data_IF_730233741566
#
_entry.id   IF_730233741566
#
_cell.length_a   1.000
_cell.length_b   1.000
_cell.length_c   1.000
_cell.angle_alpha   90.00
_cell.angle_beta   90.00
_cell.angle_gamma   90.00
#
_symmetry.space_group_name_H-M   'P 1'
#
loop_
_entity.id
_entity.type
_entity.pdbx_description
1 polymer ?
#
# COMPACT_ATOMS: atom_id res chain seq x y z
N UNK A 1 1.88 -19.87 7.85
CA UNK A 1 0.76 -19.30 6.78
C UNK A 1 1.16 -17.51 6.32
N UNK A 2 1.42 -17.43 5.15
CA UNK A 2 2.57 -16.72 4.25
C UNK A 2 1.94 -14.92 5.16
N UNK A 3 0.69 -14.71 5.77
CA UNK A 3 0.37 -13.54 6.32
C UNK A 3 0.65 -13.35 7.68
N UNK A 4 0.77 -14.70 8.44
CA UNK A 4 1.22 -14.70 9.85
C UNK A 4 2.79 -13.74 10.36
N UNK A 5 3.71 -13.73 9.27
CA UNK A 5 4.93 -12.79 9.27
C UNK A 5 4.48 -11.27 9.68
N UNK A 6 3.28 -10.78 8.69
CA UNK A 6 3.11 -9.32 8.38
C UNK A 6 2.14 -9.29 10.19
N UNK A 7 1.51 -9.58 10.13
CA UNK A 7 0.85 -9.38 11.51
C UNK A 7 1.06 -8.55 12.57
N UNK A 8 2.48 -9.33 13.07
CA UNK A 8 3.26 -8.28 14.19
C UNK A 8 3.13 -7.45 13.50
N UNK A 9 3.70 -6.91 12.09
CA UNK A 9 4.51 -5.63 11.49
C UNK A 9 3.14 -4.86 11.88
N UNK A 10 2.10 -5.56 10.98
CA UNK A 10 0.82 -4.14 11.10
C UNK A 10 0.67 -3.62 12.37
N UNK A 11 0.78 -4.55 13.76
CA UNK A 11 -0.12 -4.27 14.92
C UNK A 11 1.63 -3.21 15.32
N UNK A 12 2.58 -3.18 14.95
CA UNK A 12 3.61 -2.34 15.50
C UNK A 12 3.56 -0.88 15.93
N UNK A 13 4.05 -0.12 16.59
CA UNK A 13 4.02 1.01 16.41
C UNK A 13 4.96 1.76 15.67
N UNK A 14 5.77 1.11 15.19
CA UNK A 14 6.76 1.52 13.56
C UNK A 14 5.85 1.91 12.99
N UNK A 15 5.02 0.84 12.68
CA UNK A 15 4.14 0.52 11.39
C UNK A 15 3.06 1.78 11.48
N UNK A 16 2.03 2.11 12.68
CA UNK A 16 1.40 2.53 12.72
C UNK A 16 2.04 4.24 12.57
N UNK A 17 3.05 4.70 13.17
CA UNK A 17 3.86 5.63 12.78
C UNK A 17 3.51 6.23 11.62
N UNK A 18 4.46 5.86 11.17
CA UNK A 18 5.10 5.84 9.28
C UNK A 18 3.89 5.89 8.92
N UNK A 19 2.84 4.96 9.29
CA UNK A 19 1.29 5.07 8.24
C UNK A 19 0.81 6.28 8.91
N UNK A 20 0.16 7.29 9.69
CA UNK A 20 0.33 8.33 9.84
C UNK A 20 0.68 9.81 9.95
N UNK A 21 2.14 9.18 9.75
CA UNK A 21 3.04 10.06 9.14
C UNK A 21 2.69 10.31 7.66
N UNK A 22 2.65 9.20 6.73
CA UNK A 22 2.86 9.13 5.12
C UNK A 22 1.47 9.95 4.74
N UNK A 23 0.90 9.36 5.56
CA UNK A 23 -0.83 9.84 5.51
C UNK A 23 -0.82 11.38 5.36
N UNK A 24 -0.26 12.64 6.77
CA UNK A 24 -0.23 13.59 6.72
C UNK A 24 0.52 14.57 5.38
N UNK A 25 1.42 13.93 4.61
CA UNK A 25 2.48 14.53 4.10
C UNK A 25 1.39 14.44 1.99
N UNK A 26 2.06 15.96 1.83
CA UNK A 26 1.40 16.22 0.40
C UNK A 26 2.49 15.03 -0.42
N UNK A 27 1.98 14.30 -1.78
CA UNK A 27 3.06 13.48 -1.92
C UNK A 27 3.02 13.84 -3.71
N UNK A 28 4.32 14.11 -4.29
CA UNK A 28 4.43 14.59 -5.89
C UNK A 28 3.70 13.64 -7.00
N UNK A 29 3.12 13.64 -7.89
CA UNK A 29 2.67 12.70 -8.37
C UNK A 29 3.43 13.22 -9.96
N UNK A 30 2.69 12.12 -10.96
CA UNK A 30 2.45 13.09 -12.30
C UNK A 30 1.85 14.45 -12.50
N UNK A 31 0.71 14.58 -12.88
CA UNK A 31 0.03 15.26 -12.31
C UNK A 31 0.20 16.45 -11.39
N UNK A 32 0.71 16.69 -10.37
CA UNK A 32 1.00 17.70 -9.27
C UNK A 32 1.40 16.81 -7.84
N UNK A 33 1.05 18.17 -6.89
CA UNK A 33 1.06 17.75 -5.82
C UNK A 33 -0.14 17.10 -5.10
N UNK A 34 -0.18 15.49 -4.53
CA UNK A 34 -1.35 15.32 -4.39
C UNK A 34 -1.18 15.87 -2.75
N UNK A 35 -2.69 16.18 -2.45
CA UNK A 35 -2.87 16.53 -0.89
C UNK A 35 -2.80 15.54 0.11
N UNK A 36 -2.05 16.18 1.27
CA UNK A 36 -2.51 14.85 2.32
C UNK A 36 -3.63 14.53 2.45
N UNK A 37 -3.88 13.40 2.53
CA UNK A 37 -5.06 12.33 3.30
C UNK A 37 -5.96 12.05 1.57
N UNK A 38 -5.35 12.25 0.67
CA UNK A 38 -5.91 11.96 -0.43
C UNK A 38 -5.61 10.91 -1.34
N UNK A 39 -5.69 10.20 -2.06
CA UNK A 39 -5.79 8.92 -2.45
C UNK A 39 -4.74 9.27 -3.84
N UNK A 40 -3.39 8.91 -3.60
CA UNK A 40 -2.85 8.97 -4.81
C UNK A 40 -2.61 8.94 -6.04
N UNK A 41 -3.49 7.53 -6.34
CA UNK A 41 -3.87 6.88 -7.54
C UNK A 41 -4.95 7.84 -8.39
N UNK A 42 -6.26 7.84 -7.36
CA UNK A 42 -7.05 8.85 -8.10
C UNK A 42 -6.21 10.24 -8.60
N UNK A 43 -6.04 10.98 -7.71
CA UNK A 43 -5.56 12.22 -8.05
C UNK A 43 -4.18 11.82 -9.37
N UNK A 44 -3.51 11.26 -9.44
CA UNK A 44 -2.75 10.71 -10.38
C UNK A 44 -3.03 10.94 -11.73
N UNK A 45 -4.33 9.74 -11.99
CA UNK A 45 -5.16 9.72 -12.92
C UNK A 45 -6.40 10.42 -13.47
N UNK A 46 -7.19 10.91 -12.99
CA UNK A 46 -8.14 11.63 -13.10
C UNK A 46 -8.02 13.04 -11.92
N UNK A 47 -6.91 13.21 -11.32
CA UNK A 47 -7.50 14.52 -10.44
C UNK A 47 -8.34 14.76 -9.49
N UNK A 48 -9.27 13.82 -9.66
CA UNK A 48 -9.84 13.92 -8.20
C UNK A 48 -9.82 13.58 -6.74
N UNK A 49 -9.79 14.54 -5.69
CA UNK A 49 -9.60 14.14 -4.72
C UNK A 49 -10.39 13.20 -3.69
N UNK A 50 -10.23 12.01 -3.72
CA UNK A 50 -10.29 10.83 -2.99
C UNK A 50 -10.01 10.71 -1.92
N UNK A 51 -10.45 10.50 -0.72
CA UNK A 51 -9.92 9.95 0.71
C UNK A 51 -9.72 8.50 0.55
N UNK A 52 -7.85 8.78 0.80
CA UNK A 52 -7.05 7.18 0.70
C UNK A 52 -8.08 7.17 2.50
N UNK A 53 -7.77 5.27 2.30
CA UNK A 53 -7.86 4.72 3.57
C UNK A 53 -6.77 3.38 3.79
N UNK A 54 -6.11 3.59 2.93
CA UNK A 54 -4.86 2.74 2.93
C UNK A 54 -3.62 3.32 2.25
N UNK A 55 -2.81 2.77 3.59
CA UNK A 55 -1.02 2.83 2.82
C UNK A 55 -0.70 1.36 2.22
N UNK A 56 -0.65 1.43 1.06
CA UNK A 56 0.53 0.66 0.37
C UNK A 56 1.29 0.05 0.66
N UNK A 57 1.73 -1.14 0.29
CA UNK A 57 3.16 -0.85 -0.05
C UNK A 57 3.38 -1.44 -1.22
N UNK A 58 3.94 -0.45 -2.13
CA UNK A 58 4.99 -0.45 -3.19
C UNK A 58 5.18 -1.68 -3.70
N UNK A 59 6.36 -2.09 -2.79
CA UNK A 59 7.11 -3.63 -3.15
C UNK A 59 6.70 -4.19 -1.69
N UNK A 60 5.85 -5.41 -1.98
CA UNK A 60 5.24 -6.51 -1.08
C UNK A 60 5.74 -6.54 0.20
N UNK A 61 5.10 -7.12 0.53
CA UNK A 61 6.15 -7.40 2.09
C UNK A 61 6.24 -8.87 2.31
N UNK A 62 7.45 -9.32 2.43
CA UNK A 62 7.83 -11.21 2.54
C UNK A 62 8.18 -11.29 3.73
N UNK A 63 8.60 -12.83 4.09
CA UNK A 63 9.62 -13.23 5.23
C UNK A 63 10.80 -12.40 4.98
N UNK A 64 11.78 -12.52 3.72
CA UNK A 64 12.51 -11.93 3.19
C UNK A 64 12.82 -10.34 3.68
N UNK A 65 12.00 -10.03 3.71
CA UNK A 65 12.15 -8.23 3.60
C UNK A 65 11.32 -7.53 4.82
N UNK A 66 10.27 -8.07 5.75
CA UNK A 66 9.59 -7.78 7.07
C UNK A 66 10.49 -7.29 8.25
N UNK A 67 11.62 -7.91 8.12
CA UNK A 67 12.56 -6.25 8.99
C UNK A 67 13.14 -5.55 8.33
N UNK A 68 13.60 -5.18 7.27
CA UNK A 68 14.13 -4.23 6.46
C UNK A 68 13.38 -2.63 6.25
N UNK A 69 13.91 -2.04 7.38
CA UNK A 69 12.67 -0.63 7.33
C UNK A 69 12.67 -0.20 6.33
N UNK A 70 14.04 -0.25 5.51
CA UNK A 70 13.72 0.39 3.87
C UNK A 70 12.85 0.06 3.22
N UNK A 71 12.28 -1.24 3.48
CA UNK A 71 10.90 -1.70 2.40
C UNK A 71 9.79 -1.40 3.28
N UNK A 72 9.67 -1.54 4.81
CA UNK A 72 8.28 -1.83 5.32
C UNK A 72 7.95 -0.35 5.87
N UNK A 73 9.14 0.73 6.28
CA UNK A 73 8.84 1.33 6.83
C UNK A 73 9.23 3.22 5.68
N UNK A 74 9.89 2.77 4.68
CA UNK A 74 10.45 3.96 4.15
C UNK A 74 9.27 4.24 3.28
N UNK A 75 9.03 5.76 3.17
CA UNK A 75 8.04 6.59 2.78
C UNK A 75 8.52 6.48 1.03
N UNK A 76 8.93 5.88 0.43
CA UNK A 76 9.41 5.58 -0.82
C UNK A 76 8.63 4.62 -1.42
N UNK A 77 8.23 3.69 -0.28
CA UNK A 77 7.99 2.36 -0.77
C UNK A 77 6.09 2.18 -0.39
N UNK A 78 5.84 3.18 0.00
CA UNK A 78 4.71 3.46 0.53
C UNK A 78 4.05 4.70 -0.38
N UNK A 79 2.30 4.29 -0.93
CA UNK A 79 1.32 4.81 -1.20
C UNK A 79 0.21 4.92 -0.60
N UNK A 80 -0.61 5.87 -0.21
CA UNK A 80 -1.78 6.02 0.20
C UNK A 80 -2.98 6.07 -0.94
N UNK A 81 -3.69 5.04 -1.18
CA UNK A 81 -4.92 4.65 -1.79
C UNK A 81 -6.43 4.50 -1.30
N UNK A 82 -7.14 4.81 -1.94
CA UNK A 82 -8.65 4.43 -1.53
C UNK A 82 -8.71 2.99 -1.85
N UNK A 83 -9.98 2.14 -1.24
CA UNK A 83 -10.16 1.15 -1.28
C UNK A 83 -10.11 0.37 -2.70
N UNK A 84 -10.80 0.95 -3.43
CA UNK A 84 -10.68 0.66 -5.02
C UNK A 84 -9.74 0.85 -6.03
N UNK A 85 -8.74 1.58 -5.71
CA UNK A 85 -7.22 1.38 -6.19
C UNK A 85 -6.56 0.40 -5.27
N UNK A 86 -6.75 0.57 -3.94
CA UNK A 86 -5.96 -0.44 -3.30
C UNK A 86 -5.99 -2.27 -4.28
N UNK A 87 -7.20 -2.68 -4.31
CA UNK A 87 -7.45 -3.60 -4.60
C UNK A 87 -6.94 -4.01 -6.35
N UNK A 88 -7.35 -2.54 -7.36
CA UNK A 88 -6.53 -2.69 -8.25
C UNK A 88 -5.26 -2.84 -8.51
N UNK A 89 -4.57 -2.27 -7.71
CA UNK A 89 -3.25 -1.92 -7.51
C UNK A 89 -2.69 -3.81 -7.28
N UNK A 90 -3.49 -4.41 -6.89
CA UNK A 90 -3.01 -6.12 -6.08
C UNK A 90 -4.06 -6.64 -7.69
N UNK A 91 -5.00 -5.90 -8.26
CA UNK A 91 -5.07 -6.92 -9.52
C UNK A 91 -3.95 -6.80 -10.83
N UNK A 92 -3.51 -5.60 -10.77
CA UNK A 92 -2.80 -5.45 -11.88
C UNK A 92 -1.24 -4.90 -11.34
N UNK A 93 -0.86 -5.47 -10.43
CA UNK A 93 0.57 -5.42 -10.11
C UNK A 93 1.39 -6.96 -10.24
N UNK A 94 1.03 -6.77 -11.89
CA UNK A 94 2.25 -8.02 -11.96
C UNK A 94 1.40 -9.35 -11.70
N UNK A 95 -0.05 -9.51 -11.41
CA UNK A 95 -0.14 -10.32 -10.75
C UNK A 95 -1.11 -11.68 -11.97
N UNK A 96 -0.18 -12.99 -11.69
CA UNK A 96 -1.24 -13.89 -12.87
C UNK A 96 -3.02 -14.23 -12.38
N UNK A 97 -3.78 -14.16 -13.26
CA UNK A 97 -5.10 -14.51 -13.28
C UNK A 97 -5.31 -15.81 -12.46
N UNK A 98 -4.19 -16.65 -12.11
CA UNK A 98 -4.62 -17.84 -11.34
C UNK A 98 -4.19 -17.16 -9.36
N UNK A 99 -4.78 -16.60 -9.62
CA UNK A 99 -4.49 -15.91 -7.84
C UNK A 99 -5.47 -15.49 -7.04
N UNK A 100 -5.35 -15.46 -5.54
CA UNK A 100 -6.53 -14.87 -5.01
C UNK A 100 -6.41 -14.12 -4.19
N UNK A 101 -7.60 -13.55 -3.42
CA UNK A 101 -7.07 -12.47 -2.55
C UNK A 101 -7.60 -13.09 -0.99
N UNK A 102 -6.37 -12.87 -0.09
CA UNK A 102 -6.73 -13.04 0.97
C UNK A 102 -7.59 -12.57 1.69
N UNK A 103 -7.61 -12.17 3.24
CA UNK A 103 -8.81 -11.15 4.21
C UNK A 103 -7.99 -9.52 3.50
N UNK A 104 -6.67 -9.87 3.79
CA UNK A 104 -6.25 -8.47 3.80
C UNK A 104 -5.77 -7.91 2.25
N UNK A 105 -6.68 -8.34 1.40
CA UNK A 105 -6.19 -8.02 -0.09
C UNK A 105 -4.95 -8.18 -1.15
N UNK A 106 -4.69 -9.31 -0.22
CA UNK A 106 -3.11 -9.37 -0.57
C UNK A 106 -3.31 -10.95 -1.76
N UNK A 107 -2.78 -11.19 -2.86
CA UNK A 107 -2.55 -12.14 -3.62
C UNK A 107 -2.12 -13.15 -2.73
N UNK A 108 -2.73 -14.56 -3.01
CA UNK A 108 -2.30 -15.82 -3.02
C UNK A 108 -2.36 -16.69 -3.93
N UNK A 109 -1.79 -17.54 -4.61
CA UNK A 109 -1.60 -18.10 -5.37
C UNK A 109 -2.78 -19.41 -5.19
N UNK A 110 -3.30 -19.24 -6.35
CA UNK A 110 -4.65 -20.23 -6.35
C UNK A 110 -4.66 -22.23 -6.81
N UNK A 111 -2.92 -22.51 -7.13
CA UNK A 111 -2.65 -23.64 -7.09
C UNK A 111 -1.46 -23.87 -6.11
#
# INVERSE_FOLDING_TARGET
MARDFSRAFYHSRQWKAAQASYMRLPVVTRRGICPPLMCERCYELTGQLVPAEIVHHKTFLSPENIDDPSVTLSHDNLMRVCRDCHARLHADDGYVPRVAFDEQGRVVPLG
#
